data_IF_543120834497
#
_entry.id   IF_543120834497
#
_cell.length_a   1.000
_cell.length_b   1.000
_cell.length_c   1.000
_cell.angle_alpha   90.00
_cell.angle_beta   90.00
_cell.angle_gamma   90.00
#
_symmetry.space_group_name_H-M   'P 1'
#
loop_
_entity.id
_entity.type
_entity.pdbx_description
1 polymer ?
#
# COMPACT_ATOMS: atom_id res chain seq x y z
N UNK A 1 -21.48 -16.88 -0.37
CA UNK A 1 -19.94 -16.42 -0.52
C UNK A 1 -19.69 -15.79 0.34
N UNK A 2 -18.84 -15.62 0.59
CA UNK A 2 -18.38 -14.71 1.52
C UNK A 2 -17.19 -13.60 1.17
N UNK A 3 -17.09 -12.45 1.44
CA UNK A 3 -16.09 -11.57 0.78
C UNK A 3 -14.86 -12.16 0.73
N UNK A 4 -14.32 -12.26 1.75
CA UNK A 4 -12.92 -13.68 1.85
C UNK A 4 -12.60 -14.62 1.34
N UNK A 5 -13.70 -15.15 0.96
CA UNK A 5 -13.67 -16.09 -0.36
C UNK A 5 -13.40 -15.45 -1.80
N UNK A 6 -14.06 -14.23 -2.14
CA UNK A 6 -13.86 -13.52 -3.52
C UNK A 6 -12.39 -13.06 -3.88
N UNK A 7 -11.73 -12.61 -2.25
CA UNK A 7 -10.75 -11.88 -2.60
C UNK A 7 -9.57 -12.97 -2.46
N UNK A 8 -9.86 -14.37 -2.31
CA UNK A 8 -9.00 -15.18 -1.69
C UNK A 8 -8.94 -15.78 -3.78
N UNK A 9 -10.09 -16.00 -4.39
CA UNK A 9 -10.12 -16.63 -5.61
C UNK A 9 -9.40 -15.42 -6.88
N UNK A 10 -9.69 -14.60 -6.37
CA UNK A 10 -9.50 -12.96 -7.21
C UNK A 10 -7.78 -12.81 -7.19
N UNK A 11 -7.44 -13.08 -5.99
CA UNK A 11 -5.41 -12.88 -5.36
C UNK A 11 -4.95 -13.97 -5.83
N UNK A 12 -4.51 -13.89 -7.36
CA UNK A 12 -3.53 -14.09 -8.43
C UNK A 12 -2.73 -13.41 -8.87
N UNK A 13 -2.69 -12.65 -8.07
CA UNK A 13 -0.95 -11.68 -8.90
C UNK A 13 -0.35 -11.76 -7.47
N UNK A 14 1.25 -11.71 -7.60
CA UNK A 14 2.44 -11.69 -6.89
C UNK A 14 2.62 -10.28 -7.15
N UNK A 15 2.89 -9.16 -6.51
CA UNK A 15 3.10 -8.25 -6.11
C UNK A 15 4.52 -7.76 -5.26
N UNK A 16 5.22 -6.79 -5.90
CA UNK A 16 6.56 -7.02 -5.08
C UNK A 16 6.44 -5.33 -4.28
N UNK A 17 6.32 -5.83 -3.31
CA UNK A 17 6.49 -4.59 -2.13
C UNK A 17 7.61 -3.80 -1.76
N UNK A 18 8.22 -2.68 -1.96
CA UNK A 18 9.42 -2.37 -1.12
C UNK A 18 8.98 -1.64 0.12
N UNK A 19 9.17 -1.82 1.12
CA UNK A 19 9.20 -1.17 2.50
C UNK A 19 10.66 0.02 2.79
N UNK A 20 10.40 1.40 2.89
CA UNK A 20 11.37 2.08 3.06
C UNK A 20 11.57 2.34 5.04
N UNK A 21 12.48 2.49 5.31
CA UNK A 21 12.61 2.76 6.79
C UNK A 21 13.07 4.09 6.56
N UNK A 22 12.98 5.17 7.47
CA UNK A 22 13.47 6.58 7.39
C UNK A 22 14.76 6.04 8.20
N UNK A 23 15.73 6.91 7.98
CA UNK A 23 17.28 6.63 8.89
C UNK A 23 17.41 8.04 9.54
N UNK A 24 17.77 8.24 10.53
CA UNK A 24 18.44 9.16 11.36
C UNK A 24 19.51 10.04 10.50
N UNK A 25 19.31 11.64 10.42
CA UNK A 25 20.00 12.48 10.44
C UNK A 25 21.73 12.47 10.69
N UNK A 26 22.52 12.35 9.73
CA UNK A 26 23.97 12.42 9.84
C UNK A 26 24.53 13.60 9.96
N UNK A 27 24.79 14.71 10.92
CA UNK A 27 25.14 15.69 11.03
C UNK A 27 24.38 17.24 10.15
N UNK A 28 23.11 16.66 10.16
CA UNK A 28 22.03 17.75 9.54
C UNK A 28 21.96 17.04 8.29
N UNK A 29 22.54 16.01 7.81
CA UNK A 29 22.27 15.87 6.22
C UNK A 29 21.37 14.28 6.53
N UNK A 30 20.06 14.69 5.11
CA UNK A 30 19.06 13.33 5.09
C UNK A 30 20.07 12.48 4.95
N UNK A 31 20.13 11.10 5.02
CA UNK A 31 20.27 9.30 4.63
C UNK A 31 19.34 9.07 3.60
N UNK A 32 19.60 8.20 2.76
CA UNK A 32 18.81 7.03 1.96
C UNK A 32 18.09 6.60 3.16
N UNK A 33 16.84 5.69 3.45
CA UNK A 33 16.29 5.22 4.20
C UNK A 33 16.78 3.79 3.50
N UNK A 34 16.66 2.90 4.63
CA UNK A 34 17.44 1.32 4.74
C UNK A 34 15.86 0.61 4.11
N UNK A 35 16.29 -0.11 2.86
CA UNK A 35 15.21 -0.41 1.79
C UNK A 35 14.82 -1.88 2.33
N UNK A 36 13.36 -2.73 2.36
CA UNK A 36 13.37 -4.00 2.22
C UNK A 36 12.52 -4.44 1.23
N UNK A 37 12.39 -4.95 0.41
CA UNK A 37 11.66 -5.60 -0.40
C UNK A 37 11.32 -7.17 -0.76
N UNK A 38 10.44 -7.22 -0.73
CA UNK A 38 9.36 -8.68 -0.47
C UNK A 38 7.86 -8.12 -1.21
N UNK A 39 7.94 -10.20 -1.93
CA UNK A 39 6.59 -10.59 -2.73
C UNK A 39 5.53 -11.19 -1.36
N UNK A 40 4.28 -9.89 -2.13
CA UNK A 40 2.71 -10.66 -1.54
C UNK A 40 2.17 -10.99 -2.64
N UNK A 41 0.68 -12.09 -2.06
CA UNK A 41 0.61 -12.46 -3.31
C UNK A 41 -1.32 -11.45 -2.52
N UNK A 42 -1.96 -10.52 -3.86
CA UNK A 42 -2.62 -9.83 -3.60
C UNK A 42 -3.76 -9.55 -4.88
N UNK A 43 -4.93 -9.34 -4.81
CA UNK A 43 -5.73 -8.93 -5.82
C UNK A 43 -5.91 -7.67 -6.09
N UNK A 44 -5.05 -7.36 -7.24
CA UNK A 44 -5.12 -5.70 -7.82
C UNK A 44 -6.72 -5.49 -9.12
N UNK A 45 -7.23 -4.41 -8.71
CA UNK A 45 -8.23 -3.82 -9.51
C UNK A 45 -8.09 -2.74 -9.66
N UNK A 46 -8.39 -2.31 -10.61
CA UNK A 46 -9.09 -0.68 -11.43
C UNK A 46 -9.66 0.08 -10.16
N UNK A 47 -9.14 1.09 -9.37
CA UNK A 47 -9.76 1.63 -8.36
C UNK A 47 -11.64 2.05 -8.87
N UNK A 48 -12.42 2.01 -8.09
CA UNK A 48 -13.88 2.43 -8.24
C UNK A 48 -14.51 3.61 -8.37
N UNK A 49 -14.68 4.75 -8.29
CA UNK A 49 -15.62 5.77 -8.42
C UNK A 49 -15.64 6.67 -7.26
N UNK A 50 -16.14 5.45 -6.20
CA UNK A 50 -16.27 5.55 -5.07
C UNK A 50 -14.95 5.83 -4.01
N UNK A 51 -14.45 5.00 -4.16
CA UNK A 51 -12.63 4.41 -3.82
C UNK A 51 -12.11 6.10 -3.81
N UNK A 52 -12.06 6.71 -5.09
CA UNK A 52 -11.55 7.42 -5.72
C UNK A 52 -12.00 8.78 -4.82
N UNK A 53 -13.30 8.96 -4.07
CA UNK A 53 -13.65 9.96 -3.27
C UNK A 53 -13.01 9.94 -1.73
N UNK A 54 -12.17 8.59 -1.77
CA UNK A 54 -10.98 9.19 -0.41
C UNK A 54 -10.03 9.36 -0.40
N UNK A 55 -9.43 9.86 -1.91
CA UNK A 55 -8.34 10.37 -1.81
C UNK A 55 -9.15 12.01 -1.95
N UNK A 56 -7.67 12.58 -1.29
CA UNK A 56 -7.82 13.83 -1.32
C UNK A 56 -7.69 14.86 -3.01
N UNK A 57 -8.81 15.85 -3.52
CA UNK A 57 -9.44 16.66 -4.67
C UNK A 57 -8.22 16.24 -5.36
N UNK A 58 -6.60 16.60 -5.22
CA UNK A 58 -5.45 16.71 -6.00
C UNK A 58 -4.94 15.42 -6.54
N UNK A 59 -5.37 14.26 -5.96
CA UNK A 59 -4.86 12.99 -5.71
C UNK A 59 -5.80 11.89 -6.94
N UNK A 60 -7.19 12.83 -7.72
CA UNK A 60 -7.80 11.74 -7.84
C UNK A 60 -7.55 11.24 -9.54
N UNK A 61 -6.84 12.29 -10.23
CA UNK A 61 -6.51 12.04 -11.49
C UNK A 61 -5.50 11.12 -11.87
N UNK A 62 -4.66 10.49 -11.08
CA UNK A 62 -3.60 9.67 -11.63
C UNK A 62 -4.21 8.59 -11.50
N UNK A 63 -3.10 7.43 -12.25
CA UNK A 63 -3.61 5.95 -12.07
C UNK A 63 -3.37 5.16 -10.45
N UNK A 64 -4.69 4.96 -10.44
CA UNK A 64 -5.08 4.24 -8.80
C UNK A 64 -5.38 2.88 -8.95
N UNK A 65 -5.23 1.83 -7.81
CA UNK A 65 -5.79 1.02 -7.95
C UNK A 65 -6.37 0.39 -6.36
N UNK A 66 -7.07 -0.57 -6.29
CA UNK A 66 -7.20 -0.86 -5.05
C UNK A 66 -6.66 -2.12 -4.95
N UNK A 67 -5.70 -2.93 -3.78
CA UNK A 67 -5.36 -4.10 -3.73
C UNK A 67 -5.73 -4.39 -2.22
N UNK A 68 -6.06 -5.78 -2.41
CA UNK A 68 -6.85 -6.58 -1.27
C UNK A 68 -5.20 -7.15 -0.83
N UNK A 69 -5.06 -7.38 0.24
CA UNK A 69 -4.04 -8.79 0.66
C UNK A 69 -4.01 -9.17 2.02
N UNK A 70 -3.52 -10.54 2.35
CA UNK A 70 -3.09 -10.56 3.91
C UNK A 70 -2.23 -10.02 4.45
N UNK A 71 -1.32 -9.48 3.80
CA UNK A 71 -0.21 -8.42 4.24
C UNK A 71 -0.16 -7.16 4.48
N UNK A 72 0.12 -6.93 5.98
CA UNK A 72 0.15 -5.32 6.31
C UNK A 72 1.03 -4.71 5.55
N UNK A 73 0.03 -3.95 4.70
CA UNK A 73 1.04 -2.53 4.00
C UNK A 73 1.39 -1.43 5.17
N UNK A 74 2.41 -0.66 4.55
CA UNK A 74 2.23 0.58 5.65
C UNK A 74 2.00 2.28 4.48
N UNK A 75 0.89 3.21 5.41
CA UNK A 75 1.07 4.14 4.92
C UNK A 75 2.02 5.49 5.66
N UNK A 76 2.76 5.12 5.68
CA UNK A 76 4.04 5.83 6.45
C UNK A 76 3.35 6.12 8.07
N UNK A 77 4.28 6.93 8.88
CA UNK A 77 3.39 7.93 10.04
C UNK A 77 5.04 8.12 10.54
N UNK A 78 4.44 9.63 10.40
CA UNK A 78 5.50 10.42 11.17
C UNK A 78 5.21 10.26 13.12
N UNK A 79 3.80 9.46 13.56
CA UNK A 79 3.18 9.84 14.60
C UNK A 79 4.03 8.57 15.66
N UNK A 80 4.18 8.11 16.96
CA UNK A 80 4.77 6.77 17.57
C UNK A 80 3.83 6.09 17.25
N UNK A 81 4.31 4.62 16.82
CA UNK A 81 3.22 3.66 16.29
C UNK A 81 4.04 2.14 15.31
N UNK A 82 3.65 1.32 15.39
CA UNK A 82 4.14 0.31 14.41
C UNK A 82 4.66 0.93 12.99
N UNK A 83 3.89 1.96 12.71
CA UNK A 83 5.17 2.41 11.38
C UNK A 83 5.49 3.43 11.55
N UNK A 84 6.05 4.21 12.90
CA UNK A 84 6.82 4.98 13.17
C UNK A 84 8.19 5.53 12.43
N UNK A 85 8.76 6.27 11.72
CA UNK A 85 9.71 5.99 10.70
C UNK A 85 9.48 4.99 9.56
N UNK A 86 8.75 4.71 8.99
CA UNK A 86 8.60 4.34 7.75
C UNK A 86 7.58 4.68 6.79
N UNK A 87 8.09 6.00 5.95
CA UNK A 87 7.65 6.03 4.48
C UNK A 87 6.11 4.91 4.30
N UNK A 88 5.52 5.59 3.14
CA UNK A 88 4.43 4.19 2.85
C UNK A 88 5.10 3.37 1.93
N UNK A 89 4.81 2.67 2.01
CA UNK A 89 5.08 1.49 1.07
C UNK A 89 4.99 1.67 -0.80
N UNK A 90 5.69 1.26 -1.28
CA UNK A 90 5.81 1.05 -2.86
C UNK A 90 5.46 -0.22 -3.31
N UNK A 91 4.68 -0.43 -4.45
CA UNK A 91 3.96 -1.73 -5.18
C UNK A 91 4.58 -1.59 -6.52
N UNK A 92 4.41 -2.53 -6.69
CA UNK A 92 5.04 -2.70 -8.45
C UNK A 92 3.43 -3.61 -8.97
N UNK A 93 2.66 -2.84 -9.89
CA UNK A 93 1.88 -2.92 -10.56
C UNK A 93 2.01 -2.31 -11.89
N UNK A 94 1.41 -3.69 -12.88
CA UNK A 94 1.46 -2.86 -14.43
C UNK A 94 2.52 -2.16 -14.37
N UNK A 95 3.81 -2.73 -14.03
CA UNK A 95 4.93 -2.01 -14.58
C UNK A 95 5.05 -0.36 -14.42
N UNK A 96 4.54 -0.25 -13.12
CA UNK A 96 4.46 1.27 -12.46
C UNK A 96 4.82 1.33 -10.92
N UNK A 97 5.52 1.94 -10.49
CA UNK A 97 5.80 2.16 -9.39
C UNK A 97 4.34 3.07 -8.52
N UNK A 98 3.65 2.09 -7.36
CA UNK A 98 2.59 2.82 -6.90
C UNK A 98 2.46 3.00 -5.05
N UNK A 99 2.64 4.23 -4.83
CA UNK A 99 2.47 4.54 -3.25
C UNK A 99 1.79 3.97 -2.56
N UNK A 100 1.37 3.74 -1.36
CA UNK A 100 -0.14 3.26 -0.72
C UNK A 100 0.02 4.74 0.03
N UNK A 101 -1.73 5.02 -0.48
CA UNK A 101 -2.75 6.29 0.20
C UNK A 101 -3.34 6.15 0.76
N UNK A 102 -3.94 5.46 0.91
CA UNK A 102 -5.12 4.63 1.97
C UNK A 102 -5.09 3.53 2.09
N UNK A 103 -5.60 2.66 3.62
CA UNK A 103 -5.19 1.37 4.27
C UNK A 103 -6.64 1.30 4.93
N UNK A 104 -7.14 0.20 4.67
CA UNK A 104 -8.68 -0.06 5.51
C UNK A 104 -7.89 -1.14 6.28
N UNK A 105 -8.32 -1.77 7.73
CA UNK A 105 -8.16 -3.02 7.71
C UNK A 105 -9.46 -3.59 7.92
N UNK A 106 -10.04 -4.64 7.30
CA UNK A 106 -11.06 -5.45 7.71
C UNK A 106 -11.03 -7.12 8.34
N UNK A 107 -11.02 -6.84 9.96
CA UNK A 107 -10.93 -8.14 10.58
C UNK A 107 -11.84 -9.02 10.33
N UNK A 108 -11.77 -10.45 10.15
CA UNK A 108 -12.98 -11.56 9.42
C UNK A 108 -12.79 -12.69 10.46
N UNK A 109 -13.19 -13.28 10.81
CA UNK A 109 -13.23 -14.33 11.53
C UNK A 109 -11.98 -15.32 11.79
N UNK A 110 -10.77 -14.55 12.45
CA UNK A 110 -9.23 -14.84 12.88
C UNK A 110 -8.49 -14.73 11.86
N UNK A 111 -9.07 -14.29 10.73
CA UNK A 111 -7.62 -13.49 9.91
C UNK A 111 -8.10 -11.55 9.77
N UNK A 112 -7.28 -11.29 8.89
CA UNK A 112 -7.10 -9.75 8.83
C UNK A 112 -6.95 -10.02 7.60
N UNK A 113 -8.21 -8.95 6.87
CA UNK A 113 -7.28 -8.23 5.23
C UNK A 113 -7.24 -7.32 5.24
N UNK A 114 -6.54 -6.43 4.19
CA UNK A 114 -6.35 -4.96 4.19
C UNK A 114 -6.82 -4.59 2.87
N UNK A 115 -7.52 -3.28 2.52
CA UNK A 115 -7.82 -3.04 1.18
C UNK A 115 -6.73 -1.27 1.56
N UNK A 116 -6.07 -1.69 0.54
CA UNK A 116 -5.12 -0.42 -0.04
C UNK A 116 -5.47 0.04 -0.95
N UNK A 117 -5.60 1.26 -0.56
CA UNK A 117 -5.81 2.53 -2.46
C UNK A 117 -3.90 2.62 -3.04
N UNK A 118 -3.78 2.53 -4.20
CA UNK A 118 -2.70 2.85 -4.16
C UNK A 118 -2.22 3.76 -5.38
N UNK A 119 -1.53 4.44 -6.17
CA UNK A 119 -1.22 5.79 -6.67
C UNK A 119 -0.22 5.34 -7.42
N UNK A 120 -0.48 5.79 -8.47
CA UNK A 120 0.82 6.04 -9.26
C UNK A 120 2.15 7.02 -9.22
N UNK A 121 3.15 6.66 -8.53
CA UNK A 121 4.46 7.88 -8.41
C UNK A 121 4.71 8.20 -9.92
N UNK A 122 4.38 9.74 -9.87
CA UNK A 122 4.85 10.30 -11.11
C UNK A 122 6.28 10.69 -10.64
N UNK A 123 7.23 10.64 -11.46
CA UNK A 123 8.55 11.23 -11.92
C UNK A 123 8.57 12.36 -12.33
#
# INVERSE_FOLDING_TARGET
MSYADSITSLANQTVTVTRRQVTSRVKGRAQPPVVTTFVITASVQATSGRDLKRLPDGRITGDVWTVYTRQQLYLGCTEAGAEAGYQPDLLQIDGKQCEVEHLETWPHLGSVYYKAICRAVTA
#
